data_IF_346850133734
#
_entry.id   IF_346850133734
#
_cell.length_a   1.000
_cell.length_b   1.000
_cell.length_c   1.000
_cell.angle_alpha   90.00
_cell.angle_beta   90.00
_cell.angle_gamma   90.00
#
_symmetry.space_group_name_H-M   'P 1'
#
loop_
_entity.id
_entity.type
_entity.pdbx_description
1 polymer ?
#
# COMPACT_ATOMS: atom_id res chain seq x y z
N UNK A 1 9.07 -24.38 -10.82
CA UNK A 1 8.98 -23.21 -10.49
C UNK A 1 7.75 -22.96 -9.92
N UNK A 2 7.08 -22.76 -9.05
CA UNK A 2 6.50 -22.42 -8.62
C UNK A 2 5.79 -21.20 -9.41
N UNK A 3 4.98 -21.03 -10.22
CA UNK A 3 4.47 -19.08 -11.12
C UNK A 3 3.81 -18.70 -9.64
N UNK A 4 4.23 -18.40 -8.28
CA UNK A 4 3.53 -17.69 -7.66
C UNK A 4 2.75 -16.60 -8.18
N UNK A 5 1.39 -16.33 -9.00
CA UNK A 5 0.53 -15.05 -8.93
C UNK A 5 0.54 -14.34 -8.03
N UNK A 6 0.57 -13.33 -7.72
CA UNK A 6 0.37 -11.66 -6.42
C UNK A 6 -0.17 -10.30 -7.36
N UNK A 7 -0.40 -10.00 -6.64
CA UNK A 7 -0.93 -8.67 -6.85
C UNK A 7 -0.21 -7.37 -6.23
N UNK A 8 0.76 -6.68 -6.83
CA UNK A 8 1.75 -5.30 -6.72
C UNK A 8 0.39 -4.35 -6.32
N UNK A 9 1.15 -3.73 -5.21
CA UNK A 9 -0.13 -2.67 -4.47
C UNK A 9 -1.12 -2.77 -4.72
N UNK A 10 -2.08 -4.35 -4.21
CA UNK A 10 -2.99 -5.12 -4.49
C UNK A 10 -4.00 -4.91 -5.46
N UNK A 11 -3.77 -4.54 -6.60
CA UNK A 11 -4.56 -4.02 -7.93
C UNK A 11 -3.90 -4.86 -8.86
N UNK A 12 -2.08 -4.59 -9.32
CA UNK A 12 -1.87 -5.09 -10.57
C UNK A 12 -1.43 -6.54 -10.27
N UNK A 13 -1.65 -7.71 -11.06
CA UNK A 13 -1.04 -8.89 -11.70
C UNK A 13 0.19 -8.69 -12.18
N UNK A 14 0.96 -9.79 -11.18
CA UNK A 14 2.40 -9.45 -11.25
C UNK A 14 2.98 -11.10 -10.86
N UNK A 15 4.00 -11.59 -11.67
CA UNK A 15 4.10 -12.84 -11.20
C UNK A 15 5.61 -12.94 -10.51
N UNK A 16 6.21 -13.40 -10.14
CA UNK A 16 7.20 -14.06 -8.70
C UNK A 16 8.16 -14.47 -9.61
N UNK A 17 9.30 -14.05 -10.18
CA UNK A 17 10.29 -14.67 -10.99
C UNK A 17 11.78 -14.97 -9.62
N UNK A 18 11.54 -14.62 -8.59
CA UNK A 18 12.89 -14.42 -7.62
C UNK A 18 12.49 -14.43 -6.35
N UNK A 19 12.38 -15.06 -5.37
CA UNK A 19 11.98 -14.56 -3.91
C UNK A 19 13.98 -14.58 -3.28
N UNK A 20 13.92 -13.18 -2.61
CA UNK A 20 15.17 -12.81 -2.12
C UNK A 20 14.54 -12.29 -0.42
N UNK A 21 15.39 -12.34 0.70
CA UNK A 21 14.95 -11.84 1.85
C UNK A 21 14.46 -10.07 1.76
N UNK A 22 13.60 -10.27 2.01
CA UNK A 22 13.19 -8.40 2.29
C UNK A 22 12.14 -7.73 0.59
N UNK A 23 13.27 -8.75 -0.76
CA UNK A 23 13.08 -8.19 -1.96
C UNK A 23 12.47 -9.31 -3.10
N UNK A 24 11.77 -8.99 -3.41
CA UNK A 24 11.21 -10.23 -4.77
C UNK A 24 11.52 -8.99 -6.08
N UNK A 25 12.02 -9.94 -6.99
CA UNK A 25 11.71 -9.91 -8.73
C UNK A 25 10.72 -10.07 -8.81
N UNK A 26 9.59 -9.28 -9.20
CA UNK A 26 8.07 -9.53 -10.10
C UNK A 26 8.30 -9.33 -12.04
N UNK A 27 7.49 -10.14 -12.64
CA UNK A 27 7.45 -9.96 -13.90
C UNK A 27 6.17 -8.90 -13.94
N UNK A 28 5.66 -8.10 -14.42
CA UNK A 28 4.14 -7.58 -14.79
C UNK A 28 3.63 -8.48 -16.02
N UNK A 29 2.46 -8.87 -15.60
CA UNK A 29 1.43 -10.08 -16.47
C UNK A 29 0.25 -8.66 -16.88
N UNK A 30 0.23 -7.56 -16.89
CA UNK A 30 -0.62 -6.44 -17.51
C UNK A 30 0.16 -4.88 -16.97
N UNK A 31 -0.24 -4.21 -18.13
CA UNK A 31 0.49 -3.17 -18.19
C UNK A 31 -0.09 -2.12 -17.60
N UNK A 32 0.73 -1.45 -16.52
CA UNK A 32 0.17 -0.56 -15.11
C UNK A 32 1.07 0.61 -14.86
N UNK A 33 0.38 1.92 -14.43
CA UNK A 33 0.82 2.91 -13.80
C UNK A 33 1.51 2.94 -12.23
N UNK A 34 3.22 3.18 -12.25
CA UNK A 34 3.50 3.00 -10.80
C UNK A 34 4.33 4.42 -10.71
N UNK A 35 4.38 5.06 -9.04
CA UNK A 35 4.85 5.79 -8.96
C UNK A 35 6.40 5.57 -8.00
N UNK A 36 7.16 5.99 -8.99
CA UNK A 36 8.73 6.02 -8.02
C UNK A 36 9.44 6.95 -8.34
N UNK A 37 9.47 7.61 -6.70
CA UNK A 37 10.60 9.04 -6.12
C UNK A 37 9.56 10.51 -6.97
N UNK A 38 8.38 9.89 -6.71
CA UNK A 38 7.76 11.06 -7.14
C UNK A 38 7.16 10.92 -9.15
N UNK A 39 8.07 10.12 -9.83
CA UNK A 39 7.99 9.89 -11.25
C UNK A 39 6.56 9.10 -11.71
N UNK A 40 6.23 9.62 -12.35
CA UNK A 40 5.08 8.36 -13.04
C UNK A 40 5.76 7.81 -13.97
N UNK A 41 5.09 6.25 -13.59
CA UNK A 41 6.06 5.26 -14.90
C UNK A 41 5.28 4.64 -15.46
N UNK A 42 5.22 4.04 -16.49
CA UNK A 42 4.30 3.12 -17.29
C UNK A 42 4.85 1.77 -17.58
N UNK A 43 4.52 0.84 -16.70
CA UNK A 43 5.47 -0.68 -16.73
C UNK A 43 4.39 -1.70 -17.99
N UNK A 44 4.94 -2.11 -18.96
CA UNK A 44 4.62 -2.83 -19.90
C UNK A 44 4.69 -4.18 -19.13
N UNK A 45 3.68 -5.01 -20.06
CA UNK A 45 3.22 -6.59 -19.81
C UNK A 45 4.93 -7.29 -20.25
N UNK A 46 5.75 -8.16 -19.06
CA UNK A 46 7.08 -9.06 -19.15
C UNK A 46 7.58 -8.13 -18.36
N UNK A 47 7.58 -6.35 -18.47
CA UNK A 47 8.93 -6.08 -17.55
C UNK A 47 9.24 -7.19 -15.99
N UNK A 48 10.47 -6.78 -16.20
CA UNK A 48 10.95 -7.23 -14.76
C UNK A 48 11.24 -5.98 -13.96
N UNK A 49 10.98 -6.06 -12.16
CA UNK A 49 11.32 -5.09 -11.66
C UNK A 49 11.62 -5.64 -9.90
N UNK A 50 11.84 -5.13 -9.18
CA UNK A 50 12.73 -5.29 -8.01
C UNK A 50 11.50 -4.86 -7.01
N UNK A 51 10.82 -5.35 -5.79
CA UNK A 51 9.98 -4.67 -5.46
C UNK A 51 10.03 -5.18 -3.83
N UNK A 52 9.76 -4.40 -2.58
CA UNK A 52 9.78 -4.94 -1.83
C UNK A 52 8.57 -6.05 -1.41
N UNK A 53 8.80 -7.06 -0.66
CA UNK A 53 7.83 -7.91 -0.44
C UNK A 53 6.65 -7.36 0.71
N UNK A 54 6.74 -6.76 1.36
CA UNK A 54 5.17 -5.81 1.83
C UNK A 54 4.10 -5.13 1.06
N UNK A 55 4.94 -5.10 -0.80
CA UNK A 55 4.30 -4.59 -1.41
C UNK A 55 3.19 -5.56 -1.90
N UNK A 56 3.48 -7.00 -1.66
CA UNK A 56 2.92 -8.12 -2.08
C UNK A 56 1.46 -8.23 -1.86
N UNK A 57 0.71 -8.79 -2.37
CA UNK A 57 -0.57 -9.51 -1.89
C UNK A 57 -0.74 -10.82 -2.63
N UNK A 58 -1.55 -11.69 -1.66
CA UNK A 58 -1.82 -12.98 -2.18
C UNK A 58 -3.32 -12.68 -3.15
N UNK A 59 -4.39 -11.94 -3.15
CA UNK A 59 -5.59 -11.25 -3.22
C UNK A 59 -5.35 -9.91 -3.65
N UNK A 60 -6.27 -10.08 -4.45
CA UNK A 60 -6.59 -8.57 -5.06
C UNK A 60 -7.64 -7.89 -3.96
N UNK A 61 -6.94 -6.67 -3.26
CA UNK A 61 -7.11 -5.81 -1.89
C UNK A 61 -6.94 -4.25 -2.74
N UNK A 62 -7.93 -3.10 -2.55
CA UNK A 62 -8.10 -2.08 -2.78
C UNK A 62 -7.64 -1.31 -1.57
N UNK A 63 -7.02 -0.14 -1.28
CA UNK A 63 -6.30 0.52 -0.65
C UNK A 63 -7.36 0.81 0.34
N UNK A 64 -7.45 1.11 1.96
CA UNK A 64 -8.75 1.62 2.32
C UNK A 64 -8.96 2.85 2.13
N UNK A 65 -10.28 3.56 2.16
CA UNK A 65 -11.09 4.42 1.70
C UNK A 65 -10.67 5.46 2.64
N UNK A 66 -9.72 6.92 2.06
CA UNK A 66 -9.48 7.79 3.17
C UNK A 66 -10.26 8.01 4.10
N UNK A 67 -9.96 8.14 5.27
CA UNK A 67 -11.23 8.56 6.06
C UNK A 67 -11.48 10.09 5.88
N UNK A 68 -12.87 10.19 5.28
CA UNK A 68 -13.21 11.28 5.34
C UNK A 68 -13.23 12.24 6.79
N UNK A 69 -12.84 13.10 6.90
CA UNK A 69 -13.02 14.12 8.07
C UNK A 69 -11.98 13.63 9.62
N UNK A 70 -11.16 13.29 8.90
CA UNK A 70 -10.54 12.76 9.92
C UNK A 70 -9.68 13.61 10.85
N UNK A 71 -9.38 15.04 10.02
CA UNK A 71 -9.31 16.67 10.93
C UNK A 71 -9.95 16.39 11.88
N UNK A 72 -11.62 16.42 11.25
CA UNK A 72 -12.96 17.04 12.68
C UNK A 72 -12.90 15.78 13.61
N UNK A 73 -12.73 14.59 13.54
CA UNK A 73 -13.00 13.50 14.42
C UNK A 73 -11.47 13.73 15.55
N UNK A 74 -10.30 14.00 14.74
CA UNK A 74 -8.77 14.51 15.83
C UNK A 74 -9.09 15.47 16.31
N UNK A 75 -9.95 16.59 16.06
CA UNK A 75 -10.27 17.95 16.80
C UNK A 75 -11.23 17.50 18.34
N UNK A 76 -12.30 16.95 17.63
CA UNK A 76 -13.02 16.48 18.47
C UNK A 76 -12.79 15.58 19.90
N UNK A 77 -11.92 14.79 19.45
CA UNK A 77 -11.11 13.89 19.91
C UNK A 77 -9.84 14.61 21.29
N UNK A 78 -9.53 15.64 20.95
CA UNK A 78 -8.68 16.44 21.74
C UNK A 78 -9.72 17.44 22.51
N UNK A 79 -10.77 17.98 22.17
CA UNK A 79 -11.60 18.39 22.94
C UNK A 79 -11.85 18.28 24.28
N UNK A 80 -12.57 16.72 23.97
CA UNK A 80 -13.08 15.59 24.81
C UNK A 80 -11.80 15.61 25.81
N UNK A 81 -10.48 15.22 25.22
CA UNK A 81 -9.26 15.14 26.16
C UNK A 81 -9.38 16.20 27.53
N UNK A 82 -9.08 17.51 26.44
CA UNK A 82 -9.00 18.69 27.22
C UNK A 82 -9.77 18.78 28.49
N UNK A 83 -11.44 18.57 28.17
CA UNK A 83 -12.63 18.91 29.17
C UNK A 83 -12.39 17.48 30.31
N UNK A 84 -11.67 16.53 29.97
CA UNK A 84 -11.51 15.71 30.86
C UNK A 84 -10.42 15.65 31.90
N UNK A 85 -9.49 16.34 31.40
CA UNK A 85 -8.51 17.21 32.54
C UNK A 85 -8.96 18.33 32.72
N UNK A 86 -9.42 19.10 32.60
CA UNK A 86 -9.88 20.35 33.07
C UNK A 86 -10.65 19.86 34.19
N UNK A 87 -12.28 19.40 34.26
CA UNK A 87 -12.99 18.09 35.01
C UNK A 87 -11.87 17.65 36.76
N UNK A 88 -11.03 16.58 36.09
CA UNK A 88 -10.01 16.23 37.17
C UNK A 88 -9.35 16.95 37.86
N UNK A 89 -8.75 17.87 37.38
CA UNK A 89 -7.87 19.01 38.00
C UNK A 89 -9.24 20.39 39.10
N UNK A 90 -10.05 19.78 38.73
CA UNK A 90 -11.34 20.62 39.59
C UNK A 90 -11.80 19.83 40.60
#
# INVERSE_FOLDING_TARGET
>A
MNDKIRYYKGVNKVKIVTESVGYYIIEALEPFEDFIDGKKIKVKIGEQRIVESNTLYSKMTYPSPIQEHAYELKMEKKLKQFIDQKQKKK
#
